data_IF_168615020907
#
_entry.id   IF_168615020907
#
_cell.length_a   1.000
_cell.length_b   1.000
_cell.length_c   1.000
_cell.angle_alpha   90.00
_cell.angle_beta   90.00
_cell.angle_gamma   90.00
#
_symmetry.space_group_name_H-M   'P 1'
#
loop_
_entity.id
_entity.type
_entity.pdbx_description
1 polymer ?
#
# COMPACT_ATOMS: atom_id res chain seq x y z
N UNK A 1 -13.78 -18.22 1.33
CA UNK A 1 -12.96 -17.24 2.08
C UNK A 1 -12.76 -15.92 0.87
N UNK A 2 -12.89 -15.08 2.36
CA UNK A 2 -13.39 -13.77 1.89
C UNK A 2 -11.77 -13.73 1.20
N UNK A 3 -11.93 -12.41 -0.12
CA UNK A 3 -10.76 -12.10 -0.65
C UNK A 3 -9.77 -11.10 -0.09
N UNK A 4 -10.77 -10.73 0.98
CA UNK A 4 -10.03 -9.56 2.00
C UNK A 4 -8.60 -10.40 2.86
N UNK A 5 -9.55 -11.72 3.17
CA UNK A 5 -8.52 -11.91 4.18
C UNK A 5 -6.79 -12.70 3.57
N UNK A 6 -6.69 -12.79 2.25
CA UNK A 6 -5.45 -13.05 1.12
C UNK A 6 -4.76 -11.77 1.40
N UNK A 7 -5.41 -10.74 1.20
CA UNK A 7 -4.97 -9.72 0.54
C UNK A 7 -4.10 -8.59 2.19
N UNK A 8 -4.91 -8.78 3.34
CA UNK A 8 -4.36 -8.72 4.41
C UNK A 8 -3.17 -9.56 4.85
N UNK A 9 -3.32 -10.46 4.45
CA UNK A 9 -2.38 -11.46 4.87
C UNK A 9 -0.81 -10.75 4.21
N UNK A 10 -0.68 -10.24 3.05
CA UNK A 10 0.88 -9.76 2.40
C UNK A 10 1.14 -8.51 3.54
N UNK A 11 -0.02 -7.55 3.35
CA UNK A 11 0.33 -6.08 3.99
C UNK A 11 0.82 -6.62 5.48
N UNK A 12 -0.07 -7.16 6.22
CA UNK A 12 0.47 -7.71 7.49
C UNK A 12 1.73 -8.15 7.68
N UNK A 13 2.32 -9.25 6.49
CA UNK A 13 3.54 -9.23 6.88
C UNK A 13 4.90 -8.52 6.58
N UNK A 14 4.17 -7.12 6.28
CA UNK A 14 5.23 -6.07 6.03
C UNK A 14 5.38 -4.96 7.26
N UNK A 15 4.26 -5.43 8.33
CA UNK A 15 4.22 -4.66 9.57
C UNK A 15 3.19 -3.54 8.93
N UNK A 16 2.36 -3.43 8.46
CA UNK A 16 1.39 -2.33 7.97
C UNK A 16 0.59 -2.09 9.34
N UNK A 17 0.24 -1.56 10.06
CA UNK A 17 -0.68 -1.10 10.96
C UNK A 17 -2.03 -1.00 10.23
N UNK A 18 -3.06 -1.64 11.16
CA UNK A 18 -4.34 -1.89 10.83
C UNK A 18 -5.00 -1.05 9.77
N UNK A 19 -5.28 0.51 9.88
CA UNK A 19 -5.77 1.38 9.18
C UNK A 19 -5.34 1.50 8.04
N UNK A 20 -3.63 1.57 8.17
CA UNK A 20 -2.93 1.52 6.53
C UNK A 20 -3.15 0.13 5.66
N UNK A 21 -3.51 -0.64 6.32
CA UNK A 21 -4.08 -1.99 5.53
C UNK A 21 -5.65 -1.72 4.84
N UNK A 22 -6.39 -1.16 6.05
CA UNK A 22 -7.61 -1.38 5.29
C UNK A 22 -8.06 0.04 4.62
N UNK A 23 -6.81 1.21 4.43
CA UNK A 23 -6.96 1.91 3.57
C UNK A 23 -6.30 1.70 2.13
N UNK A 24 -5.72 0.60 2.02
CA UNK A 24 -5.23 0.03 0.59
C UNK A 24 -6.41 -0.79 0.34
N UNK A 25 -6.99 -1.68 0.91
CA UNK A 25 -7.58 -2.38 0.58
C UNK A 25 -8.99 -1.99 0.11
N UNK A 26 -9.35 -0.57 1.26
CA UNK A 26 -10.64 0.29 0.39
C UNK A 26 -10.14 0.69 -1.07
N UNK A 27 -9.39 1.11 -1.06
CA UNK A 27 -8.15 1.66 -2.29
C UNK A 27 -8.05 0.54 -3.93
N UNK A 28 -8.52 -0.73 -3.56
CA UNK A 28 -8.49 -1.88 -3.97
C UNK A 28 -7.02 -2.06 -4.46
N UNK A 29 -6.16 -2.02 -3.84
CA UNK A 29 -4.54 -2.09 -3.78
C UNK A 29 -3.89 -3.31 -2.68
N UNK A 30 -4.08 -4.63 -3.61
CA UNK A 30 -4.16 -5.53 -2.97
C UNK A 30 -2.61 -6.60 -3.32
N UNK A 31 -1.28 -5.80 -3.62
CA UNK A 31 -0.50 -6.23 -3.85
C UNK A 31 0.43 -5.02 -3.98
N UNK A 32 2.09 -5.09 -3.94
CA UNK A 32 2.65 -3.97 -3.89
C UNK A 32 2.81 -3.54 -5.44
N UNK A 33 2.31 -4.98 -6.17
CA UNK A 33 2.07 -4.57 -8.24
C UNK A 33 1.16 -3.27 -8.51
N UNK A 34 0.14 -3.30 -7.34
CA UNK A 34 -1.02 -2.12 -7.29
C UNK A 34 -0.92 -0.35 -6.81
N UNK A 35 0.28 -0.74 -6.64
CA UNK A 35 0.78 0.61 -5.97
C UNK A 35 1.38 1.49 -6.98
N UNK A 36 2.08 0.78 -8.04
CA UNK A 36 1.76 1.71 -9.95
C UNK A 36 0.77 1.97 -9.75
N UNK A 37 -0.44 2.15 -9.68
CA UNK A 37 -1.73 2.47 -10.50
C UNK A 37 -2.14 3.92 -9.53
N UNK A 38 -1.35 3.95 -8.71
CA UNK A 38 -1.66 5.26 -7.47
C UNK A 38 -0.42 5.68 -7.49
N UNK A 39 -0.45 6.97 -7.51
CA UNK A 39 0.54 8.21 -7.07
C UNK A 39 1.58 8.23 -5.48
N UNK A 40 2.21 8.65 -5.40
CA UNK A 40 2.41 8.60 -3.82
C UNK A 40 1.82 9.97 -2.93
N UNK A 41 1.71 10.93 -4.00
CA UNK A 41 0.31 11.82 -3.22
C UNK A 41 -0.52 11.27 -2.95
N UNK A 42 -1.31 10.46 -3.91
CA UNK A 42 -2.75 9.86 -3.75
C UNK A 42 -2.56 9.00 -2.30
N UNK A 43 -1.53 8.04 -2.28
CA UNK A 43 -1.20 7.08 -1.10
C UNK A 43 -1.17 8.07 -0.32
N UNK A 44 -0.52 9.01 0.03
CA UNK A 44 -0.39 9.85 1.06
C UNK A 44 -2.35 10.27 1.87
N UNK A 45 -2.45 10.90 0.89
CA UNK A 45 -4.06 11.13 1.29
C UNK A 45 -5.13 9.73 1.53
N UNK A 46 -4.46 8.63 1.21
CA UNK A 46 -5.66 7.85 1.84
C UNK A 46 -5.73 7.70 3.63
N UNK A 47 -7.21 7.61 3.74
CA UNK A 47 -7.24 7.97 4.96
C UNK A 47 -6.86 6.83 6.19
N UNK A 48 -6.34 6.96 6.64
CA UNK A 48 -5.24 5.90 7.59
C UNK A 48 -3.54 5.23 7.50
N UNK A 49 -3.50 6.25 5.96
CA UNK A 49 -1.94 6.42 5.62
C UNK A 49 -1.08 7.29 6.43
N UNK A 50 -0.27 6.72 7.49
CA UNK A 50 1.00 7.41 8.10
C UNK A 50 2.19 7.47 7.45
N UNK A 51 3.06 8.31 7.69
CA UNK A 51 4.14 8.84 7.17
C UNK A 51 5.10 7.05 7.68
N UNK A 52 4.88 6.53 8.86
CA UNK A 52 5.53 4.96 8.65
C UNK A 52 4.89 3.88 7.67
N UNK A 53 3.82 4.29 7.64
CA UNK A 53 3.22 3.38 6.62
C UNK A 53 3.63 3.54 5.14
N UNK A 54 3.54 4.65 4.60
CA UNK A 54 4.50 5.22 3.86
C UNK A 54 5.81 5.12 3.20
N UNK A 55 6.59 5.47 4.29
CA UNK A 55 8.22 5.09 4.19
C UNK A 55 8.35 3.32 4.07
N UNK A 56 7.24 2.94 4.98
CA UNK A 56 7.73 1.38 4.10
C UNK A 56 7.03 0.80 3.35
N UNK A 57 6.20 0.87 2.38
CA UNK A 57 5.84 0.93 1.49
C UNK A 57 6.80 1.64 -0.16
N UNK A 58 7.52 2.70 -0.11
CA UNK A 58 8.19 2.81 -0.52
C UNK A 58 9.77 2.65 -0.22
N UNK A 59 10.21 1.98 0.75
CA UNK A 59 11.16 1.00 0.70
C UNK A 59 11.35 -0.38 0.02
N UNK A 60 9.61 -0.75 0.04
CA UNK A 60 9.91 -2.08 -0.17
C UNK A 60 9.30 -2.03 -2.35
N UNK A 61 8.61 -0.94 -2.94
CA UNK A 61 8.80 -0.87 -4.22
C UNK A 61 10.31 -0.88 -4.73
N UNK A 62 10.55 0.20 -3.81
CA UNK A 62 12.59 -0.07 -4.12
C UNK A 62 13.18 -1.11 -4.10
N UNK A 63 12.69 -1.87 -3.30
CA UNK A 63 13.58 -3.18 -2.77
C UNK A 63 13.21 -4.32 -4.60
N UNK A 64 11.67 -4.02 -4.88
CA UNK A 64 11.14 -4.93 -5.89
C UNK A 64 11.23 -4.12 -7.03
N UNK A 65 12.10 -2.82 -7.13
CA UNK A 65 12.18 -2.01 -8.31
C UNK A 65 11.32 -1.53 -9.10
N UNK A 66 10.33 -1.43 -8.40
CA UNK A 66 8.57 -0.55 -8.79
C UNK A 66 8.87 0.81 -8.73
N UNK A 67 8.36 1.38 -9.25
CA UNK A 67 7.89 2.94 -8.83
C UNK A 67 6.50 2.78 -8.69
N UNK A 68 6.00 4.04 -7.87
CA UNK A 68 4.46 4.80 -8.08
C UNK A 68 4.45 5.21 -9.35
N UNK A 69 3.36 5.52 -9.71
CA UNK A 69 2.34 6.19 -10.48
C UNK A 69 3.27 7.78 -10.41
N UNK A 70 3.58 8.16 -12.01
CA UNK A 70 4.32 9.69 -11.34
C UNK A 70 2.79 10.75 -11.45
N UNK A 71 3.11 11.77 -10.25
CA UNK A 71 1.79 12.43 -10.56
C UNK A 71 2.03 13.93 -11.33
N UNK A 72 1.36 13.77 -12.47
CA UNK A 72 1.42 14.97 -13.18
C UNK A 72 0.52 15.67 -13.21
#
# INVERSE_FOLDING_TARGET
MSKYDAFDGEWRKIGLASPARKALVDAKLYKVSDLRKISLDELSQLHGMGKSAIARLTALMDAKRIQFRPSN
#
